data_IF_870819214273
#
_entry.id   IF_870819214273
#
_cell.length_a   1.000
_cell.length_b   1.000
_cell.length_c   1.000
_cell.angle_alpha   90.00
_cell.angle_beta   90.00
_cell.angle_gamma   90.00
#
_symmetry.space_group_name_H-M   'P 1'
#
loop_
_entity.id
_entity.type
_entity.pdbx_description
1 polymer ?
#
# COMPACT_ATOMS: atom_id res chain seq x y z
N UNK A 1 -27.89 4.03 9.84
CA UNK A 1 -26.83 4.76 10.22
C UNK A 1 -25.34 3.95 9.64
N UNK A 2 -25.38 4.80 8.54
CA UNK A 2 -23.81 4.59 7.30
C UNK A 2 -22.72 4.31 8.36
N UNK A 3 -22.06 3.44 8.43
CA UNK A 3 -20.70 3.80 9.50
C UNK A 3 -19.40 4.22 8.70
N UNK A 4 -19.40 5.13 9.33
CA UNK A 4 -18.04 6.04 9.14
C UNK A 4 -16.73 5.24 8.73
N UNK A 5 -16.47 5.52 7.77
CA UNK A 5 -15.84 4.70 6.87
C UNK A 5 -13.98 4.72 7.70
N UNK A 6 -13.87 3.87 8.23
CA UNK A 6 -12.41 3.89 9.42
C UNK A 6 -11.43 4.16 8.33
N UNK A 7 -11.71 4.97 7.64
CA UNK A 7 -10.19 5.46 6.65
C UNK A 7 -9.83 6.80 5.70
N UNK A 8 -9.39 7.30 5.37
CA UNK A 8 -9.44 8.83 4.42
C UNK A 8 -10.02 8.34 3.15
N UNK A 9 -10.85 9.43 2.83
CA UNK A 9 -11.85 9.31 1.72
C UNK A 9 -10.64 9.99 0.40
N UNK A 10 -10.64 9.73 -0.73
CA UNK A 10 -9.38 10.42 -2.12
C UNK A 10 -10.81 10.49 -2.87
N UNK A 11 -10.95 11.64 -3.49
CA UNK A 11 -11.88 12.17 -4.81
C UNK A 11 -10.87 12.67 -5.68
N UNK A 12 -11.11 11.96 -6.94
CA UNK A 12 -10.19 12.32 -8.31
C UNK A 12 -11.04 14.01 -8.54
N UNK A 13 -10.74 14.40 -8.94
CA UNK A 13 -11.61 15.70 -9.20
C UNK A 13 -12.16 15.86 -10.68
N UNK A 14 -10.96 15.21 -11.47
CA UNK A 14 -11.64 15.01 -12.96
C UNK A 14 -12.35 14.17 -12.94
N UNK A 15 -12.61 13.01 -12.43
CA UNK A 15 -13.34 11.47 -12.73
C UNK A 15 -14.32 11.27 -11.46
N UNK A 16 -14.41 12.11 -10.78
CA UNK A 16 -15.46 12.46 -9.47
C UNK A 16 -15.23 10.42 -8.67
N UNK A 17 -13.79 9.87 -8.79
CA UNK A 17 -13.52 8.41 -8.72
C UNK A 17 -13.47 8.62 -6.84
N UNK A 18 -14.20 8.08 -6.22
CA UNK A 18 -13.61 7.64 -5.02
C UNK A 18 -12.92 6.86 -4.95
N UNK A 19 -11.61 6.89 -3.39
CA UNK A 19 -11.00 5.39 -3.03
C UNK A 19 -10.81 5.62 -1.58
N UNK A 20 -11.03 5.00 -0.66
CA UNK A 20 -10.51 4.43 0.57
C UNK A 20 -9.49 4.24 0.91
N UNK A 21 -8.69 4.69 1.61
CA UNK A 21 -7.31 4.48 2.06
C UNK A 21 -7.78 4.89 3.85
N UNK A 22 -7.56 3.07 4.46
CA UNK A 22 -7.37 2.73 5.82
C UNK A 22 -6.90 1.30 6.29
N UNK A 23 -7.14 0.94 7.32
CA UNK A 23 -6.44 -0.24 7.88
C UNK A 23 -6.91 -1.44 7.12
N UNK A 24 -7.85 -1.60 6.40
CA UNK A 24 -8.07 -2.57 5.16
C UNK A 24 -6.98 -2.77 4.55
N UNK A 25 -6.47 -1.45 3.93
CA UNK A 25 -4.86 -2.05 3.06
C UNK A 25 -3.78 -2.47 3.44
N UNK A 26 -3.83 -2.08 5.60
CA UNK A 26 -2.49 -2.94 5.76
C UNK A 26 -2.68 -4.08 5.83
N UNK A 27 -3.35 -4.76 5.93
CA UNK A 27 -4.20 -6.47 5.85
C UNK A 27 -3.67 -6.97 4.35
N UNK A 28 -4.50 -6.30 3.00
CA UNK A 28 -4.53 -6.45 1.74
C UNK A 28 -2.72 -6.65 1.38
N UNK A 29 -2.28 -5.36 1.57
CA UNK A 29 -0.96 -5.10 1.83
C UNK A 29 -0.23 -6.33 2.41
N UNK A 30 -0.20 -6.95 3.46
CA UNK A 30 0.07 -7.97 3.90
C UNK A 30 -0.19 -9.33 3.78
N UNK A 31 -1.25 -9.73 2.94
CA UNK A 31 -1.96 -10.90 2.51
C UNK A 31 -1.23 -11.05 1.04
N UNK A 32 -1.18 -10.03 0.68
CA UNK A 32 -0.45 -10.17 -1.62
C UNK A 32 0.41 -9.60 -1.54
N UNK A 33 1.38 -8.65 -0.47
CA UNK A 33 2.89 -8.05 -0.79
C UNK A 33 2.45 -7.15 -1.48
N UNK A 34 3.36 -7.23 -2.19
CA UNK A 34 3.96 -6.54 -3.89
C UNK A 34 2.41 -6.77 -4.74
N UNK A 35 2.51 -7.79 -5.19
CA UNK A 35 0.84 -8.34 -5.99
C UNK A 35 -0.58 -6.79 -6.13
N UNK A 36 -0.35 -6.86 -4.48
CA UNK A 36 -1.31 -5.60 -3.77
C UNK A 36 -1.02 -4.40 -4.25
N UNK A 37 0.01 -4.10 -4.18
CA UNK A 37 0.69 -2.05 -4.41
C UNK A 37 0.37 -2.55 -6.30
N UNK A 38 0.73 -3.42 -7.02
CA UNK A 38 0.58 -3.33 -8.49
C UNK A 38 -0.81 -3.15 -8.86
N UNK A 39 -1.91 -4.11 -7.83
CA UNK A 39 -3.66 -3.76 -7.98
C UNK A 39 -3.49 -2.23 -8.34
N UNK A 40 -3.38 -1.90 -6.74
CA UNK A 40 -3.74 -0.37 -6.97
C UNK A 40 -2.67 0.52 -7.38
N UNK A 41 -2.04 0.22 -8.55
CA UNK A 41 -1.36 0.70 -9.83
C UNK A 41 -0.06 1.68 -9.42
N UNK A 42 0.57 1.24 -7.75
CA UNK A 42 1.94 1.84 -7.43
C UNK A 42 2.51 0.88 -7.89
N UNK A 43 3.77 1.00 -9.03
CA UNK A 43 4.48 0.04 -10.04
C UNK A 43 5.98 0.61 -8.89
N UNK A 44 6.25 1.64 -8.09
CA UNK A 44 7.74 1.65 -7.34
C UNK A 44 7.57 0.80 -6.48
N UNK A 45 6.94 0.95 -5.65
CA UNK A 45 6.77 0.29 -4.00
C UNK A 45 5.94 -1.15 -4.73
N UNK A 46 5.67 -1.42 -5.81
CA UNK A 46 5.09 -2.82 -6.18
C UNK A 46 6.66 -3.60 -6.40
N UNK A 47 7.37 -2.64 -6.99
CA UNK A 47 9.04 -3.33 -7.94
C UNK A 47 10.27 -3.36 -6.53
N UNK A 48 10.14 -2.42 -5.99
CA UNK A 48 10.69 -2.02 -4.60
C UNK A 48 10.55 -3.31 -3.71
N UNK A 49 9.39 -3.42 -3.54
CA UNK A 49 9.13 -4.79 -2.07
C UNK A 49 9.51 -5.91 -3.30
N UNK A 50 9.41 -6.55 -4.34
CA UNK A 50 9.29 -7.45 -5.38
C UNK A 50 11.09 -7.81 -5.23
N UNK A 51 11.66 -6.76 -5.76
CA UNK A 51 13.62 -6.36 -5.87
C UNK A 51 13.98 -7.19 -4.51
N UNK A 52 13.18 -6.47 -3.32
CA UNK A 52 13.72 -6.48 -1.67
C UNK A 52 13.52 -8.49 -1.51
N UNK A 53 12.33 -9.22 -1.77
CA UNK A 53 12.13 -10.01 -1.42
C UNK A 53 13.47 -10.93 -2.59
N UNK A 54 13.17 -10.44 -4.12
CA UNK A 54 14.61 -11.47 -4.69
C UNK A 54 15.82 -11.20 -3.97
N UNK A 55 16.29 -10.24 -3.29
CA UNK A 55 17.30 -10.11 -2.73
C UNK A 55 17.67 -10.90 -1.52
N UNK A 56 16.57 -11.30 -1.02
CA UNK A 56 16.77 -12.22 0.61
C UNK A 56 16.85 -13.65 0.41
N UNK A 57 16.13 -14.05 -0.85
CA UNK A 57 16.54 -15.42 -1.09
C UNK A 57 17.82 -15.78 -0.48
N UNK A 58 19.13 -15.36 -1.98
CA UNK A 58 20.56 -15.45 -1.66
C UNK A 58 21.08 -15.87 0.00
N UNK A 59 20.38 -14.64 0.58
CA UNK A 59 21.23 -14.06 1.65
C UNK A 59 20.46 -15.21 2.96
N UNK A 60 20.04 -16.79 2.92
CA UNK A 60 19.64 -17.39 3.71
C UNK A 60 20.46 -17.84 5.23
N UNK A 61 20.31 -17.85 6.28
CA UNK A 61 19.16 -17.75 6.76
C UNK A 61 18.59 -15.96 6.90
N UNK A 62 19.71 -15.16 7.29
CA UNK A 62 19.66 -14.05 7.78
C UNK A 62 17.94 -13.33 6.64
N UNK A 63 18.22 -13.89 5.59
CA UNK A 63 17.33 -13.24 4.01
C UNK A 63 16.11 -13.57 4.55
N UNK A 64 15.23 -14.63 5.72
CA UNK A 64 14.37 -14.76 6.13
C UNK A 64 13.46 -13.55 7.21
N UNK A 65 14.57 -13.12 7.91
CA UNK A 65 14.21 -12.20 8.60
C UNK A 65 13.72 -10.76 7.78
N UNK A 66 15.50 -10.48 7.12
CA UNK A 66 14.76 -9.86 6.38
C UNK A 66 12.99 -9.96 5.44
N UNK A 67 12.67 -10.56 4.84
CA UNK A 67 12.38 -10.43 4.17
C UNK A 67 10.99 -10.51 4.80
N UNK A 68 10.99 -11.27 6.00
CA UNK A 68 9.91 -10.79 6.99
C UNK A 68 9.51 -9.05 7.19
N UNK A 69 10.88 -8.76 8.01
CA UNK A 69 10.96 -7.60 8.17
C UNK A 69 10.35 -6.25 6.76
N UNK A 70 10.59 -6.59 5.67
CA UNK A 70 10.20 -5.93 4.52
C UNK A 70 8.56 -6.23 4.51
N UNK A 71 8.25 -7.72 4.40
CA UNK A 71 6.71 -7.51 4.37
C UNK A 71 6.06 -6.82 5.29
N UNK A 72 6.51 -6.94 6.35
CA UNK A 72 5.36 -6.16 7.55
C UNK A 72 5.26 -4.49 7.56
N UNK A 73 6.85 -4.52 6.98
CA UNK A 73 7.16 -3.11 6.92
C UNK A 73 6.14 -2.16 5.84
N UNK A 74 6.27 -2.62 4.83
CA UNK A 74 5.41 -2.77 3.67
C UNK A 74 3.74 -2.57 3.64
N UNK A 75 3.39 -3.86 4.73
CA UNK A 75 2.05 -3.93 4.61
C UNK A 75 1.86 -2.85 5.93
N UNK A 76 2.60 -1.99 6.91
CA UNK A 76 2.45 -1.18 7.75
C UNK A 76 2.64 -0.02 6.69
N UNK A 77 2.93 -0.11 6.21
CA UNK A 77 3.45 1.53 5.24
C UNK A 77 2.50 1.49 4.08
N UNK A 78 1.22 0.27 3.90
CA UNK A 78 0.66 0.77 2.70
C UNK A 78 -0.06 1.83 2.91
N UNK A 79 -0.93 2.57 3.67
CA UNK A 79 -2.06 3.21 4.33
C UNK A 79 -1.44 4.75 3.43
N UNK A 80 0.12 4.82 3.90
CA UNK A 80 0.63 6.27 3.72
C UNK A 80 1.44 6.31 2.45
N UNK A 81 1.92 5.09 1.65
CA UNK A 81 2.52 4.72 0.61
C UNK A 81 1.37 5.30 -0.39
N UNK A 82 -0.13 4.85 -0.12
CA UNK A 82 -1.76 5.09 -0.80
C UNK A 82 -1.43 6.40 -0.68
N UNK A 83 -1.87 6.88 0.27
CA UNK A 83 -1.99 8.38 0.71
C UNK A 83 -1.26 9.56 0.03
N UNK A 84 -0.09 9.38 -0.21
CA UNK A 84 0.89 9.63 -0.89
C UNK A 84 1.11 10.17 -2.50
N UNK A 85 0.80 8.43 -3.20
CA UNK A 85 -0.12 8.58 -4.22
C UNK A 85 -0.97 9.35 -4.86
N UNK A 86 -2.31 8.67 -4.01
CA UNK A 86 -3.25 9.64 -4.25
C UNK A 86 -2.87 11.37 -4.45
N UNK A 87 -2.57 11.83 -3.25
CA UNK A 87 -2.11 13.49 -3.48
C UNK A 87 -0.98 13.53 -5.04
N UNK A 88 -0.09 12.86 -4.91
CA UNK A 88 0.94 13.33 -6.35
C UNK A 88 0.07 12.93 -7.92
N UNK A 89 -1.03 12.69 -7.70
CA UNK A 89 -1.91 12.37 -8.81
C UNK A 89 -3.10 13.81 -8.34
N UNK A 90 -3.27 14.28 -7.70
CA UNK A 90 -3.57 15.48 -7.64
C UNK A 90 -5.44 14.71 -6.64
N UNK A 91 -5.46 13.77 -6.66
CA UNK A 91 -6.70 13.78 -5.15
C UNK A 91 -6.87 14.46 -4.77
N UNK A 92 -7.70 14.91 -4.06
CA UNK A 92 -8.47 15.42 -3.06
C UNK A 92 -9.13 14.77 -1.78
N UNK A 93 -8.45 15.12 -0.45
CA UNK A 93 -9.15 14.29 0.69
C UNK A 93 -10.12 14.38 0.85
N UNK A 94 -11.22 14.53 0.70
CA UNK A 94 -12.77 14.45 0.95
C UNK A 94 -13.41 14.34 2.25
N UNK A 95 -12.84 13.29 3.12
CA UNK A 95 -12.85 12.70 4.35
C UNK A 95 -12.34 12.00 5.15
N UNK A 96 -12.24 11.60 6.23
CA UNK A 96 -11.36 11.26 7.25
C UNK A 96 -10.89 11.53 8.84
#
# INVERSE_FOLDING_TARGET
>A
MAAAPSGMVFENPESGQREVVGNREILWAFLLGPVYFAKKAEWLHAGIHALLILISIPLWPTGALMTLGVWVGYACAAPTILEYRFQKMGWQKVAG
#
